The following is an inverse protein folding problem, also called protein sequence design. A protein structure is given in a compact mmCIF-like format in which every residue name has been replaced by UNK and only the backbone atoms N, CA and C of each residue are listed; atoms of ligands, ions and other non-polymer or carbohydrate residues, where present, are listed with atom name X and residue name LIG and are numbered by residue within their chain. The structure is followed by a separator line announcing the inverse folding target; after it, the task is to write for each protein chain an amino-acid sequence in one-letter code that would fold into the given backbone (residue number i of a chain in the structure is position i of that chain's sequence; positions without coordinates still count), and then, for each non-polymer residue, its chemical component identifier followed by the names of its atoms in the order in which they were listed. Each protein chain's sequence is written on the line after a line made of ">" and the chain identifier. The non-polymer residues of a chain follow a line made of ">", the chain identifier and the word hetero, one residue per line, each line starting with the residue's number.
data_IF_059667273840
#
_entry.id   IF_059667273840
#
_cell.length_a   1.000
_cell.length_b   1.000
_cell.length_c   1.000
_cell.angle_alpha   90.00
_cell.angle_beta   90.00
_cell.angle_gamma   90.00
#
_symmetry.space_group_name_H-M   'P 1'
#
loop_
_entity.id
_entity.type
_entity.pdbx_description
1 polymer ?
#
# COMPACT_ATOMS: atom_id res chain seq x y z
N UNK A 1 9.58 14.87 10.85
CA UNK A 1 9.29 13.40 10.26
C UNK A 1 8.31 12.62 10.55
N UNK A 2 7.03 11.46 9.11
CA UNK A 2 6.28 11.25 9.78
C UNK A 2 6.66 9.36 10.20
N UNK A 3 6.23 9.68 11.73
CA UNK A 3 6.22 8.45 12.41
C UNK A 3 5.63 7.32 11.72
N UNK A 4 5.98 5.90 11.71
CA UNK A 4 5.56 4.86 11.14
C UNK A 4 4.31 4.73 11.23
N UNK A 5 3.23 5.16 12.50
CA UNK A 5 2.11 5.24 12.96
C UNK A 5 0.90 6.21 12.35
N UNK A 6 1.78 7.15 11.97
CA UNK A 6 0.83 8.52 11.54
C UNK A 6 0.76 8.58 10.18
N UNK A 7 -0.32 7.73 9.63
CA UNK A 7 -1.26 8.11 8.13
C UNK A 7 -1.73 9.57 8.18
N UNK A 8 -1.90 9.80 6.46
CA UNK A 8 -2.43 10.48 6.56
C UNK A 8 -3.62 10.47 6.59
N UNK A 9 -4.34 9.43 6.70
CA UNK A 9 -5.51 8.75 6.71
C UNK A 9 -6.39 9.54 7.87
N UNK A 10 -5.67 9.50 9.04
CA UNK A 10 -5.93 10.12 10.49
C UNK A 10 -5.94 11.94 10.81
N UNK A 11 -4.48 11.76 9.48
CA UNK A 11 -4.31 13.42 9.62
C UNK A 11 -5.41 13.85 9.45
N UNK A 12 -5.79 14.08 8.13
CA UNK A 12 -7.17 14.24 7.15
C UNK A 12 -8.47 14.48 7.89
N UNK A 13 -8.33 13.46 8.50
CA UNK A 13 -9.60 13.00 9.34
C UNK A 13 -9.96 12.25 8.13
N UNK A 14 -10.08 11.11 7.26
CA UNK A 14 -10.61 10.78 6.26
C UNK A 14 -11.29 9.50 7.26
N UNK A 15 -10.52 9.09 7.92
CA UNK A 15 -11.18 7.99 8.58
C UNK A 15 -11.98 7.77 9.13
N UNK A 16 -12.40 8.71 9.66
CA UNK A 16 -13.96 9.40 10.26
C UNK A 16 -14.81 9.75 9.18
N UNK A 17 -14.49 10.71 8.11
CA UNK A 17 -15.11 11.01 7.21
C UNK A 17 -15.31 10.49 6.05
N UNK A 18 -15.14 8.99 5.43
CA UNK A 18 -14.46 8.46 4.66
C UNK A 18 -15.43 9.09 3.62
N UNK A 19 -16.88 8.62 4.21
CA UNK A 19 -18.24 8.32 3.38
C UNK A 19 -18.61 10.03 2.88
N UNK A 20 -18.25 10.87 3.32
CA UNK A 20 -18.28 12.21 2.88
C UNK A 20 -17.10 12.95 2.05
N UNK A 21 -15.91 12.49 1.99
CA UNK A 21 -14.90 12.40 0.99
C UNK A 21 -15.03 12.21 -0.26
N UNK A 22 -16.03 10.58 -0.23
CA UNK A 22 -16.18 9.98 -1.48
C UNK A 22 -17.30 10.36 -1.80
N UNK A 23 -18.15 10.64 -1.52
CA UNK A 23 -19.69 11.51 -1.94
C UNK A 23 -18.75 12.94 -2.98
N UNK A 24 -17.99 13.64 -2.41
CA UNK A 24 -17.18 14.70 -3.25
C UNK A 24 -16.58 14.18 -4.02
N UNK A 25 -15.77 13.08 -4.03
CA UNK A 25 -15.04 12.29 -5.27
C UNK A 25 -16.20 12.16 -6.62
N UNK A 26 -17.47 11.46 -6.13
CA UNK A 26 -18.34 11.52 -6.93
C UNK A 26 -19.14 12.46 -7.47
N UNK A 27 -19.07 13.23 -6.26
CA UNK A 27 -20.08 14.51 -7.11
C UNK A 27 -18.75 15.26 -7.98
N UNK A 28 -17.60 15.77 -7.99
CA UNK A 28 -16.59 16.11 -8.78
C UNK A 28 -16.13 15.01 -9.90
N UNK A 29 -17.43 14.44 -10.58
CA UNK A 29 -17.54 13.43 -11.57
C UNK A 29 -16.13 12.60 -11.62
N UNK A 30 -15.63 11.80 -10.52
CA UNK A 30 -14.30 11.43 -10.95
C UNK A 30 -15.40 10.21 -10.50
N UNK A 31 -15.05 8.74 -10.95
CA UNK A 31 -15.47 6.87 -10.99
C UNK A 31 -14.28 6.05 -10.45
N UNK A 32 -12.93 6.83 -11.04
CA UNK A 32 -12.16 5.59 -10.54
C UNK A 32 -11.04 6.42 -9.75
N UNK A 33 -10.04 6.26 -8.76
CA UNK A 33 -9.45 6.73 -7.38
C UNK A 33 -8.36 5.88 -7.10
N UNK A 34 -7.05 6.07 -7.18
CA UNK A 34 -6.27 5.55 -6.27
C UNK A 34 -6.42 5.62 -4.65
N UNK A 35 -6.85 4.06 -3.86
CA UNK A 35 -7.41 4.53 -2.64
C UNK A 35 -6.53 3.31 -1.76
N UNK A 36 -5.75 4.35 -0.46
CA UNK A 36 -4.82 3.39 0.59
C UNK A 36 -5.46 2.25 1.30
N UNK A 37 -4.82 1.32 1.31
CA UNK A 37 -5.71 0.03 2.14
C UNK A 37 -4.36 -0.24 3.25
N UNK A 38 -4.86 0.51 4.48
CA UNK A 38 -3.42 0.82 5.44
C UNK A 38 -3.21 -0.38 6.13
N UNK A 39 -2.60 -0.95 5.54
CA UNK A 39 -1.90 -2.36 6.08
C UNK A 39 -1.59 -2.49 7.77
N UNK A 40 -0.91 -0.99 7.94
CA UNK A 40 -0.36 -1.39 9.41
C UNK A 40 -2.03 -0.83 10.37
N UNK A 41 -3.05 -0.76 10.02
CA UNK A 41 -4.12 -0.33 10.86
C UNK A 41 -4.99 -1.68 10.56
N UNK A 42 -4.84 -3.12 9.17
CA UNK A 42 -5.41 -3.73 9.46
C UNK A 42 -4.74 -5.23 9.83
N UNK A 43 -3.46 -4.78 10.15
CA UNK A 43 -3.04 -6.54 10.64
C UNK A 43 -2.23 -5.70 11.40
N UNK A 44 -2.53 -5.52 13.16
CA UNK A 44 -1.91 -4.73 13.78
C UNK A 44 -1.32 -5.66 14.98
N UNK A 45 -1.39 -7.34 14.53
CA UNK A 45 -1.17 -8.71 14.43
C UNK A 45 -0.38 -9.59 13.82
N UNK A 46 0.74 -10.08 13.34
CA UNK A 46 1.06 -10.60 12.34
C UNK A 46 -0.02 -11.85 12.50
N UNK A 47 -0.50 -12.14 11.15
CA UNK A 47 -1.36 -12.96 10.80
C UNK A 47 -2.73 -12.74 11.64
N UNK A 48 -3.22 -11.36 11.87
CA UNK A 48 -4.73 -11.23 12.24
C UNK A 48 -4.97 -9.94 11.49
N UNK A 49 -6.04 -10.09 11.10
CA UNK A 49 -6.60 -9.10 10.04
C UNK A 49 -8.20 -8.55 10.67
N UNK A 50 -8.46 -6.95 10.93
CA UNK A 50 -9.16 -6.40 11.04
C UNK A 50 -9.80 -5.55 9.92
N UNK A 51 -10.80 -6.32 8.73
CA UNK A 51 -11.02 -5.49 7.81
C UNK A 51 -11.96 -4.26 8.66
N UNK A 52 -12.54 -3.96 9.27
CA UNK A 52 -13.92 -4.20 9.70
C UNK A 52 -14.03 -2.62 8.93
N UNK A 53 -12.80 -1.22 9.34
CA UNK A 53 -13.17 -0.33 8.43
C UNK A 53 -13.07 -0.17 7.70
N UNK A 54 -12.20 -0.88 6.48
CA UNK A 54 -12.06 -1.14 5.28
C UNK A 54 -13.10 -2.08 4.15
N UNK A 55 -14.20 -2.81 5.24
CA UNK A 55 -15.23 -3.61 4.73
C UNK A 55 -16.48 -2.55 4.33
N UNK A 56 -16.47 -1.06 5.53
CA UNK A 56 -17.52 0.12 4.94
C UNK A 56 -17.52 1.01 4.00
N UNK A 57 -15.81 1.09 3.73
CA UNK A 57 -15.61 2.10 3.08
C UNK A 57 -15.59 1.52 1.65
N UNK A 58 -14.89 0.63 1.17
CA UNK A 58 -15.29 -0.75 0.14
C UNK A 58 -16.52 -0.80 -0.42
N UNK A 59 -17.30 -0.97 0.97
CA UNK A 59 -18.80 -0.87 0.67
C UNK A 59 -19.75 0.49 0.27
N UNK A 60 -19.28 1.39 0.92
CA UNK A 60 -19.68 2.75 0.34
C UNK A 60 -19.50 3.16 -0.88
N UNK A 61 -17.91 2.43 -1.68
CA UNK A 61 -17.42 2.82 -2.49
C UNK A 61 -18.55 2.05 -3.55
N UNK A 62 -19.12 0.96 -3.17
CA UNK A 62 -19.59 0.28 -4.68
C UNK A 62 -20.85 1.03 -4.76
N UNK A 63 -21.54 1.34 -3.39
CA UNK A 63 -22.58 2.24 -3.44
C UNK A 63 -22.83 3.39 -4.49
N UNK A 64 -21.62 4.11 -3.96
CA UNK A 64 -21.61 5.35 -5.04
C UNK A 64 -21.55 5.33 -6.43
N UNK A 65 -20.73 3.95 -6.68
CA UNK A 65 -20.27 3.59 -8.10
C UNK A 65 -18.91 3.90 -8.43
N UNK A 66 -17.65 4.06 -7.23
CA UNK A 66 -16.48 4.19 -7.44
C UNK A 66 -15.59 2.93 -7.82
N UNK A 67 -14.60 2.98 -8.31
CA UNK A 67 -13.90 1.90 -8.89
C UNK A 67 -12.39 2.74 -7.68
N UNK A 68 -12.09 1.62 -7.36
CA UNK A 68 -10.71 1.93 -6.01
C UNK A 68 -9.64 1.17 -7.01
N UNK A 69 -8.21 1.85 -7.20
CA UNK A 69 -6.90 0.78 -7.82
C UNK A 69 -6.64 0.94 -6.22
N UNK A 70 -6.26 -0.46 -5.63
CA UNK A 70 -5.81 -0.59 -4.44
C UNK A 70 -4.37 0.06 -4.22
N UNK A 71 -4.07 0.42 -3.10
CA UNK A 71 -2.50 0.50 -2.62
C UNK A 71 -2.38 0.20 -1.48
N UNK A 72 -2.16 -1.20 -1.38
CA UNK A 72 -2.01 -1.65 -0.47
C UNK A 72 -0.54 -1.23 0.64
N UNK A 73 0.54 -0.91 -0.13
CA UNK A 73 1.77 0.33 1.01
C UNK A 73 2.13 1.53 0.14
N UNK A 74 2.02 2.00 0.77
CA UNK A 74 2.11 3.95 0.97
C UNK A 74 3.46 4.10 1.62
N UNK A 75 4.28 4.08 1.21
CA UNK A 75 5.66 4.25 1.65
C UNK A 75 5.75 3.81 3.19
N UNK A 76 5.88 4.39 4.48
CA UNK A 76 6.31 3.72 5.37
C UNK A 76 4.86 3.23 6.26
N UNK A 77 3.75 3.17 5.35
CA UNK A 77 2.46 2.38 6.16
C UNK A 77 2.39 0.98 6.16
N UNK A 78 3.34 0.20 6.87
CA UNK A 78 3.25 -1.10 6.84
C UNK A 78 3.59 -1.50 8.88
N UNK A 79 3.00 -2.63 9.05
CA UNK A 79 2.78 -3.03 10.77
C UNK A 79 4.06 -2.46 11.10
N UNK A 80 3.34 -2.24 12.75
CA UNK A 80 4.61 -2.24 13.40
C UNK A 80 5.79 -3.74 13.88
N UNK A 81 4.74 -4.73 13.88
CA UNK A 81 5.27 -5.43 14.13
C UNK A 81 6.57 -6.08 13.11
N UNK A 82 6.36 -5.35 11.60
CA UNK A 82 7.68 -5.47 10.98
C UNK A 82 8.33 -4.69 10.82
N UNK A 83 9.44 -4.94 12.34
CA UNK A 83 10.78 -3.97 12.35
C UNK A 83 11.48 -3.99 11.96
N UNK A 84 12.67 -2.94 11.26
CA UNK A 84 12.97 -2.66 10.03
C UNK A 84 12.25 -2.30 8.59
N UNK A 85 10.88 -2.53 9.16
CA UNK A 85 10.06 -2.08 7.81
C UNK A 85 10.54 -3.18 6.26
N UNK A 86 11.13 -2.30 5.19
CA UNK A 86 11.15 -3.34 3.26
C UNK A 86 12.51 -3.66 4.18
N UNK A 87 13.29 -3.55 5.25
CA UNK A 87 14.88 -3.94 5.77
C UNK A 87 14.24 -5.31 5.72
N UNK A 88 13.56 -5.25 6.55
CA UNK A 88 13.06 -7.01 6.92
C UNK A 88 13.27 -8.20 6.28
N UNK A 89 13.78 -9.10 6.21
CA UNK A 89 13.62 -9.89 5.74
C UNK A 89 12.84 -10.77 5.38
N UNK A 90 11.62 -10.79 6.42
CA UNK A 90 10.35 -11.39 6.43
C UNK A 90 9.01 -10.72 5.17
N UNK A 91 9.76 -9.35 5.25
CA UNK A 91 8.79 -8.50 4.05
C UNK A 91 8.12 -8.98 3.24
N UNK A 92 8.94 -9.44 2.17
CA UNK A 92 8.40 -10.09 1.00
C UNK A 92 7.35 -11.19 1.05
N UNK A 93 7.66 -12.13 2.65
CA UNK A 93 6.43 -12.90 2.37
C UNK A 93 5.21 -12.47 3.29
N UNK A 94 5.15 -11.79 4.23
CA UNK A 94 4.23 -10.81 4.63
C UNK A 94 3.54 -10.13 4.14
N UNK A 95 4.02 -9.18 2.93
CA UNK A 95 3.33 -8.49 2.11
C UNK A 95 2.33 -9.12 1.26
N UNK A 96 3.29 -10.86 0.37
CA UNK A 96 2.60 -11.34 -0.15
C UNK A 96 1.43 -11.50 0.51
N UNK A 97 1.08 -12.38 1.77
CA UNK A 97 0.07 -12.77 2.62
C UNK A 97 -0.77 -11.93 2.57
N UNK A 98 -0.34 -10.36 3.34
CA UNK A 98 -1.45 -9.60 3.25
C UNK A 98 -2.16 -9.47 1.79
N UNK A 99 -1.45 -8.61 0.90
CA UNK A 99 -1.87 -8.97 -0.97
C UNK A 99 -2.95 -9.59 -1.01
N UNK A 100 -2.55 -11.23 -1.13
CA UNK A 100 -3.45 -12.46 -1.68
C UNK A 100 -4.53 -12.43 -0.69
N UNK A 101 -4.63 -11.82 0.62
CA UNK A 101 -5.71 -12.25 1.99
C UNK A 101 -6.64 -10.96 1.17
N UNK A 102 -6.53 -9.91 0.91
CA UNK A 102 -6.98 -8.41 0.42
C UNK A 102 -7.62 -9.40 -0.81
N UNK A 103 -6.85 -9.50 -1.70
CA UNK A 103 -7.39 -9.86 -3.31
C UNK A 103 -8.34 -10.96 -3.40
N UNK A 104 -8.19 -11.75 -2.41
CA UNK A 104 -9.00 -13.12 -1.93
C UNK A 104 -10.27 -12.65 -1.53
N UNK A 105 -10.73 -11.17 -0.30
CA UNK A 105 -11.75 -10.67 0.13
C UNK A 105 -12.42 -9.83 -0.63
N UNK A 106 -11.63 -8.98 -1.43
CA UNK A 106 -12.29 -7.83 -2.21
C UNK A 106 -12.17 -8.31 -3.94
N UNK A 107 -12.57 -9.71 -3.96
CA UNK A 107 -12.25 -9.60 -5.49
C UNK A 107 -13.06 -9.43 -6.57
N UNK A 108 -13.73 -8.33 -6.19
CA UNK A 108 -14.09 -7.25 -7.00
C UNK A 108 -13.33 -5.83 -7.66
N UNK A 109 -12.20 -5.78 -6.08
CA UNK A 109 -11.15 -4.52 -6.63
C UNK A 109 -10.33 -5.35 -7.61
N UNK A 110 -9.97 -4.86 -8.64
CA UNK A 110 -9.21 -5.54 -9.58
C UNK A 110 -7.84 -4.78 -10.06
N UNK A 111 -7.74 -3.70 -9.78
CA UNK A 111 -6.70 -2.54 -9.68
C UNK A 111 -5.91 -2.75 -8.70
N UNK A 112 -4.68 -2.50 -9.19
CA UNK A 112 -4.03 -2.52 -7.93
C UNK A 112 -2.58 -1.88 -8.49
N UNK A 113 -1.99 -0.64 -7.01
CA UNK A 113 -1.03 -0.48 -6.96
C UNK A 113 -0.18 -1.29 -6.07
N UNK A 114 1.02 -2.38 -6.84
CA UNK A 114 1.77 -3.45 -5.50
C UNK A 114 2.59 -2.74 -4.88
N UNK A 115 3.02 -1.59 -5.16
CA UNK A 115 4.42 -0.91 -4.25
C UNK A 115 4.39 0.38 -5.05
N UNK A 116 4.29 1.61 -4.16
CA UNK A 116 4.15 2.79 -4.26
C UNK A 116 5.89 3.29 -4.43
N UNK A 117 6.38 3.74 -5.39
CA UNK A 117 7.13 4.39 -5.50
C UNK A 117 8.89 3.70 -4.97
N UNK A 118 8.74 2.26 -5.92
CA UNK A 118 9.81 1.27 -5.22
C UNK A 118 11.36 1.96 -5.00
N UNK A 119 11.57 2.74 -6.13
CA UNK A 119 13.15 3.06 -5.95
C UNK A 119 13.18 4.62 -4.98
N UNK A 120 12.40 5.54 -4.86
CA UNK A 120 12.62 6.52 -3.92
C UNK A 120 12.11 6.01 -3.22
N UNK A 121 11.43 5.54 -2.34
CA UNK A 121 10.86 5.13 -1.01
C UNK A 121 12.28 4.19 -0.52
N UNK A 122 12.92 3.10 -1.32
CA UNK A 122 14.45 2.88 -0.70
C UNK A 122 15.60 3.71 -0.67
N UNK A 123 15.50 4.98 -1.88
CA UNK A 123 16.29 5.77 -1.70
C UNK A 123 16.39 6.75 -0.06
N UNK A 124 14.82 7.03 0.59
CA UNK A 124 14.39 7.91 1.66
C UNK A 124 14.87 6.99 2.62
N UNK A 125 14.43 5.83 2.69
CA UNK A 125 14.56 4.85 3.98
C UNK A 125 15.80 4.47 4.42
N UNK A 126 17.04 4.53 2.67
CA UNK A 126 18.45 3.84 3.15
C UNK A 126 19.36 5.02 2.51
N UNK A 127 19.34 5.60 1.45
CA UNK A 127 20.58 6.40 1.06
C UNK A 127 20.50 7.63 1.72
N UNK A 128 19.11 8.46 1.97
CA UNK A 128 19.19 9.42 2.63
C UNK A 128 18.73 9.38 3.96
N UNK A 129 18.51 8.28 4.73
CA UNK A 129 18.12 8.05 6.09
C UNK A 129 17.06 8.60 6.44
N UNK A 130 15.97 9.74 5.50
CA UNK A 130 15.23 10.60 6.10
C UNK A 130 13.86 9.70 6.31
N UNK A 131 13.80 8.29 5.80
CA UNK A 131 12.61 7.81 6.47
C UNK A 131 12.49 6.23 7.07
N UNK A 132 11.89 6.00 8.04
CA UNK A 132 11.74 4.73 9.24
C UNK A 132 12.18 3.57 7.97
N UNK A 133 13.37 3.18 8.34
CA UNK A 133 14.06 2.83 9.62
C UNK A 133 15.32 3.51 9.84
N UNK A 134 15.41 4.68 9.18
CA UNK A 134 16.48 6.01 8.79
C UNK A 134 17.49 5.27 8.49
N UNK A 135 17.88 3.82 8.39
CA UNK A 135 19.68 3.60 8.10
C UNK A 135 20.09 3.92 6.70
N UNK A 136 21.49 3.58 6.47
CA UNK A 136 22.25 4.63 5.62
C UNK A 136 23.43 3.46 5.20
N UNK A 137 23.63 3.80 3.97
CA UNK A 137 24.55 2.88 3.16
C UNK A 137 24.53 2.16 2.35
N UNK A 138 25.21 1.33 1.48
CA UNK A 138 24.94 0.72 0.42
C UNK A 138 24.08 -1.00 0.63
N UNK A 139 24.88 -0.89 1.65
CA UNK A 139 24.63 -2.57 1.96
C UNK A 139 23.09 -2.63 2.60
N UNK A 140 22.48 -1.32 2.65
CA UNK A 140 21.16 -1.08 3.36
C UNK A 140 20.31 -0.85 1.95
N UNK A 141 20.70 -0.03 1.18
CA UNK A 141 20.24 0.04 -0.24
C UNK A 141 19.56 -1.24 -0.91
N UNK A 142 21.34 -1.81 -0.73
CA UNK A 142 20.75 -3.16 -2.13
C UNK A 142 19.44 -4.31 -0.99
N UNK A 143 20.18 -4.06 0.08
CA UNK A 143 19.07 -5.41 1.18
C UNK A 143 17.64 -4.63 0.38
N UNK A 144 17.40 -3.51 1.12
CA UNK A 144 16.04 -3.05 0.88
C UNK A 144 15.52 -3.07 -0.50
N UNK A 145 16.28 -2.87 -1.38
CA UNK A 145 16.17 -2.70 -3.17
C UNK A 145 15.46 -4.43 -3.23
N UNK A 146 16.66 -4.97 -2.93
CA UNK A 146 16.08 -6.98 -3.07
C UNK A 146 14.67 -6.94 -2.44
N UNK A 147 14.32 -6.81 -1.60
CA UNK A 147 13.83 -6.74 -0.13
C UNK A 147 12.00 -6.31 -1.63
N UNK A 148 12.55 -5.67 -1.66
CA UNK A 148 10.62 -4.54 -2.27
C UNK A 148 11.04 -4.90 -3.81
N UNK A 149 11.78 -5.58 -4.62
CA UNK A 149 11.98 -6.36 -5.79
C UNK A 149 10.83 -7.57 -5.93
N UNK A 150 11.90 -8.59 -4.71
CA UNK A 150 11.00 -9.63 -4.45
C UNK A 150 9.49 -9.76 -3.87
N UNK A 151 9.49 -8.49 -3.12
CA UNK A 151 7.91 -8.01 -2.33
C UNK A 151 6.89 -7.97 -3.79
N UNK A 152 7.33 -7.42 -4.63
CA UNK A 152 6.50 -6.79 -5.49
C UNK A 152 6.63 -7.90 -6.59
N UNK A 153 7.13 -9.11 -6.93
CA UNK A 153 6.84 -10.34 -7.56
C UNK A 153 6.27 -11.00 -7.24
N UNK A 154 6.34 -11.28 -6.03
CA UNK A 154 5.49 -12.02 -4.85
C UNK A 154 3.90 -12.15 -4.35
N UNK A 155 3.96 -10.80 -3.87
CA UNK A 155 2.43 -10.34 -3.79
C UNK A 155 1.60 -10.32 -5.43
N UNK A 156 2.16 -10.19 -6.50
CA UNK A 156 1.69 -9.62 -8.08
C UNK A 156 1.37 -10.96 -8.38
N UNK A 157 2.34 -12.37 -8.19
CA UNK A 157 2.15 -13.37 -8.71
C UNK A 157 1.06 -13.97 -7.19
N UNK A 158 0.77 -13.86 -6.31
CA UNK A 158 -0.40 -14.34 -4.91
C UNK A 158 -1.68 -13.46 -5.51
N UNK A 159 -1.42 -12.73 -5.76
CA UNK A 159 -2.69 -11.56 -5.91
C UNK A 159 -3.43 -12.39 -7.80
N UNK A 160 -2.48 -12.31 -8.74
CA UNK A 160 -3.18 -13.88 -9.59
C UNK A 160 -3.37 -14.55 -9.36
N UNK A 161 -3.14 -15.38 -8.74
CA UNK A 161 -3.52 -16.55 -8.38
C UNK A 161 -5.12 -16.48 -7.71
N UNK A 162 -4.94 -15.44 -6.66
CA UNK A 162 -6.58 -15.44 -6.17
C UNK A 162 -7.37 -14.69 -7.18
N UNK A 163 -7.11 -13.67 -8.22
CA UNK A 163 -7.74 -12.91 -8.68
C UNK A 163 -6.88 -12.99 -9.82
N UNK A 164 -7.29 -13.42 -11.11
CA UNK A 164 -6.97 -13.85 -12.44
C UNK A 164 -6.90 -12.76 -13.62
N UNK A 165 -8.22 -11.59 -12.81
CA UNK A 165 -8.42 -10.93 -13.68
C UNK A 165 -8.51 -9.28 -13.07
N UNK A 166 -6.94 -9.26 -12.58
CA UNK A 166 -6.35 -8.44 -11.88
C UNK A 166 -5.23 -7.60 -12.55
N UNK A 167 -5.26 -6.44 -12.51
CA UNK A 167 -4.46 -5.28 -13.64
C UNK A 167 -3.63 -4.46 -12.56
N UNK A 168 -2.73 -4.63 -12.86
CA UNK A 168 -1.20 -3.74 -11.99
C UNK A 168 -0.62 -1.80 -13.07
N UNK A 169 -0.70 -1.20 -11.41
CA UNK A 169 -0.64 0.13 -12.25
C UNK A 169 0.47 0.63 -11.38
N UNK A 170 1.79 0.16 -11.86
CA UNK A 170 3.09 0.99 -11.27
C UNK A 170 3.01 2.08 -11.05
N UNK A 171 3.70 2.86 -10.04
CA UNK A 171 3.59 4.27 -10.12
C UNK A 171 5.13 4.72 -9.39
N UNK A 172 5.73 5.55 -10.48
CA UNK A 172 7.41 5.86 -9.90
C UNK A 172 7.15 7.38 -10.18
N UNK A 173 8.19 7.58 -9.86
CA UNK A 173 8.51 8.97 -9.74
C UNK A 173 8.93 9.34 -11.41
N UNK A 174 8.49 10.88 -12.09
CA UNK A 174 8.94 10.65 -13.25
C UNK A 174 10.09 11.64 -13.46
N UNK A 175 11.24 10.96 -12.40
CA UNK A 175 12.98 11.63 -12.96
C UNK A 175 13.20 11.53 -14.25
N UNK A 176 13.20 12.26 -15.23
CA UNK A 176 14.08 12.15 -16.62
C UNK A 176 12.83 11.16 -17.60
N UNK A 177 11.62 11.43 -17.84
CA UNK A 177 11.39 11.32 -19.17
C UNK A 177 11.71 12.55 -19.79
N UNK A 178 13.00 12.89 -20.30
CA UNK A 178 13.55 13.40 -21.16
C UNK A 178 12.71 13.05 -22.55
N UNK A 179 12.06 13.51 -23.41
CA UNK A 179 11.91 13.04 -25.06
C UNK A 179 13.00 12.82 -25.78
#
# INVERSE_FOLDING_TARGET
>A
MPLHDRDVLGLTRHDERWHDDLVLVRDAGIRRLRYPIPWHRIERVRGRYDWGWLDEVLAGMRELGLSPIADPVHHTSFPRWLEDGFLNPDFPATYRDFCAAFAERYSWVREFTVFNEPLPTTMLCTEMGAWYPARRGEAAFYGMLRNVSRAICEATAAIIRAQPAARFIHVDTAEGHGA
#
